data_IF_948172179288
#
_entry.id   IF_948172179288
#
_cell.length_a   1.000
_cell.length_b   1.000
_cell.length_c   1.000
_cell.angle_alpha   90.00
_cell.angle_beta   90.00
_cell.angle_gamma   90.00
#
_symmetry.space_group_name_H-M   'P 1'
#
loop_
_entity.id
_entity.type
_entity.pdbx_description
1 polymer ?
#
# COMPACT_ATOMS: atom_id res chain seq x y z
N UNK A 1 -24.77 0.16 10.32
CA UNK A 1 -23.67 0.41 10.37
C UNK A 1 -23.15 1.23 9.73
N UNK A 2 -23.67 2.52 9.31
CA UNK A 2 -24.05 3.91 9.11
C UNK A 2 -23.59 4.78 10.23
N UNK A 3 -23.83 4.41 11.55
CA UNK A 3 -22.98 4.72 12.64
C UNK A 3 -21.28 4.41 12.39
N UNK A 4 -20.76 3.68 12.21
CA UNK A 4 -19.77 3.56 12.18
C UNK A 4 -18.72 3.94 11.02
N UNK A 5 -19.34 4.68 9.71
CA UNK A 5 -18.64 4.82 8.31
C UNK A 5 -18.12 6.51 8.70
N UNK A 6 -17.15 6.59 8.82
CA UNK A 6 -16.22 8.01 9.13
C UNK A 6 -16.11 8.57 7.82
N UNK A 7 -16.32 9.64 7.71
CA UNK A 7 -15.64 10.37 6.42
C UNK A 7 -14.72 11.60 7.11
N UNK A 8 -13.22 10.85 6.53
CA UNK A 8 -12.05 11.86 7.32
C UNK A 8 -12.16 12.91 6.57
N UNK A 9 -11.61 14.52 7.25
CA UNK A 9 -11.80 15.54 6.26
C UNK A 9 -10.23 15.72 5.10
N UNK A 10 -9.36 14.51 5.12
CA UNK A 10 -8.20 14.46 4.25
C UNK A 10 -8.24 13.61 3.54
N UNK A 11 -9.67 12.35 3.37
CA UNK A 11 -10.12 11.64 2.23
C UNK A 11 -9.43 12.45 0.63
N UNK A 12 -9.21 11.21 0.23
CA UNK A 12 -8.77 11.44 -1.14
C UNK A 12 -10.05 11.59 -1.67
N UNK A 13 -10.53 12.29 -2.91
CA UNK A 13 -11.59 12.47 -3.44
C UNK A 13 -11.84 11.13 -4.05
N UNK A 14 -10.97 10.37 -4.31
CA UNK A 14 -11.41 9.06 -5.24
C UNK A 14 -12.16 7.92 -3.85
N UNK A 15 -11.29 8.03 -2.69
CA UNK A 15 -12.12 7.24 -1.67
C UNK A 15 -13.50 7.49 -1.05
N UNK A 16 -13.21 8.89 -1.49
CA UNK A 16 -14.88 9.49 -0.96
C UNK A 16 -15.71 9.05 -1.52
N UNK A 17 -15.52 9.07 -2.84
CA UNK A 17 -16.62 8.53 -3.71
C UNK A 17 -16.86 7.12 -3.79
N UNK A 18 -15.97 6.33 -3.57
CA UNK A 18 -15.67 4.95 -3.32
C UNK A 18 -16.52 4.79 -1.72
N UNK A 19 -16.54 5.09 -0.94
CA UNK A 19 -16.83 5.27 0.58
C UNK A 19 -18.63 5.56 0.04
N UNK A 20 -18.78 6.76 -0.83
CA UNK A 20 -20.03 6.76 -0.59
C UNK A 20 -20.82 5.96 -1.59
N UNK A 21 -20.50 5.44 -2.91
CA UNK A 21 -21.00 4.18 -3.07
C UNK A 21 -21.40 2.83 -2.10
N UNK A 22 -20.57 2.90 -1.50
CA UNK A 22 -20.01 1.26 -0.13
C UNK A 22 -21.56 1.86 0.66
N UNK A 23 -21.60 3.17 1.14
CA UNK A 23 -23.12 3.21 2.08
C UNK A 23 -24.24 3.20 1.65
N UNK A 24 -24.09 3.86 0.20
CA UNK A 24 -25.53 3.64 -0.80
C UNK A 24 -26.12 2.22 -0.87
N UNK A 25 -24.86 1.70 -0.77
CA UNK A 25 -25.37 -0.17 -1.25
C UNK A 25 -25.45 -0.29 0.31
N UNK A 26 -25.34 -0.10 1.17
CA UNK A 26 -25.46 -0.60 2.64
C UNK A 26 -26.86 -0.15 2.91
N UNK A 27 -27.31 0.89 2.67
CA UNK A 27 -28.76 1.71 2.85
C UNK A 27 -29.64 0.85 2.12
N UNK A 28 -29.69 1.06 0.75
CA UNK A 28 -30.46 0.20 -0.20
C UNK A 28 -30.56 -1.25 0.14
N UNK A 29 -29.54 -2.26 0.60
CA UNK A 29 -29.88 -3.73 1.25
C UNK A 29 -30.08 -3.44 2.43
N UNK A 30 -30.55 -2.78 3.25
CA UNK A 30 -30.68 -2.74 4.74
C UNK A 30 -32.35 -2.18 4.19
N UNK A 31 -32.94 -1.32 3.85
CA UNK A 31 -34.04 -0.79 3.53
C UNK A 31 -35.07 -1.84 2.72
N UNK A 32 -34.31 -2.95 1.93
CA UNK A 32 -34.40 -4.04 0.90
C UNK A 32 -34.92 -5.12 2.26
N UNK A 33 -34.41 -5.38 3.21
CA UNK A 33 -34.87 -5.94 4.29
C UNK A 33 -35.78 -5.44 4.80
N UNK A 34 -36.26 -4.56 5.22
CA UNK A 34 -36.98 -4.30 6.01
C UNK A 34 -38.70 -4.28 5.09
N UNK A 35 -38.33 -3.98 3.90
CA UNK A 35 -39.62 -4.02 2.71
C UNK A 35 -39.83 -5.58 2.52
N UNK A 36 -38.78 -6.41 2.83
CA UNK A 36 -38.88 -8.00 2.43
C UNK A 36 -39.33 -9.04 4.06
N UNK A 37 -38.61 -7.88 5.28
CA UNK A 37 -39.78 -8.45 6.39
C UNK A 37 -41.01 -7.81 6.53
N UNK A 38 -41.31 -6.59 6.08
CA UNK A 38 -42.94 -6.62 6.12
C UNK A 38 -43.68 -6.77 4.83
N UNK A 39 -43.33 -7.80 4.07
CA UNK A 39 -44.18 -8.60 3.15
C UNK A 39 -43.37 -10.21 2.62
N UNK A 40 -43.15 -10.68 4.32
CA UNK A 40 -43.07 -11.77 4.43
C UNK A 40 -44.81 -12.31 5.64
N UNK A 41 -45.68 -12.11 4.55
CA UNK A 41 -47.08 -12.94 4.49
C UNK A 41 -47.05 -13.52 2.96
N UNK A 42 -46.76 -13.95 2.03
CA UNK A 42 -46.78 -14.55 0.79
C UNK A 42 -45.70 -15.39 0.86
N UNK A 43 -45.97 -16.74 0.13
CA UNK A 43 -45.10 -17.49 -0.40
C UNK A 43 -44.61 -16.42 -1.91
N UNK A 44 -43.05 -16.89 -2.33
CA UNK A 44 -42.71 -18.08 -2.89
C UNK A 44 -40.92 -17.72 -2.89
N UNK A 45 -40.17 -19.02 -2.68
CA UNK A 45 -38.82 -19.25 -3.44
C UNK A 45 -38.51 -19.72 -4.47
N UNK A 46 -37.82 -19.12 -5.61
CA UNK A 46 -36.67 -19.69 -6.48
C UNK A 46 -36.41 -19.16 -7.60
N UNK A 47 -34.99 -19.55 -7.73
CA UNK A 47 -34.08 -18.68 -8.65
C UNK A 47 -33.42 -17.49 -8.67
N UNK A 48 -32.43 -17.28 -8.33
CA UNK A 48 -31.13 -16.37 -9.40
C UNK A 48 -29.47 -17.11 -9.03
N UNK A 49 -29.43 -18.56 -10.03
CA UNK A 49 -27.86 -18.09 -10.29
C UNK A 49 -27.49 -17.77 -11.61
N UNK A 50 -26.55 -16.88 -11.52
CA UNK A 50 -25.93 -16.74 -13.23
C UNK A 50 -26.53 -15.22 -13.66
N UNK A 51 -26.58 -14.46 -13.14
CA UNK A 51 -26.35 -12.84 -13.66
C UNK A 51 -25.05 -12.58 -13.19
N UNK A 52 -24.17 -12.16 -14.17
CA UNK A 52 -23.16 -10.62 -14.44
C UNK A 52 -23.88 -9.72 -13.51
N UNK A 53 -23.82 -9.03 -12.57
CA UNK A 53 -24.65 -7.87 -11.80
C UNK A 53 -24.32 -7.23 -12.31
N UNK A 54 -24.74 -6.40 -13.41
CA UNK A 54 -24.28 -5.33 -13.99
C UNK A 54 -24.33 -4.03 -12.90
N UNK A 55 -23.44 -3.47 -13.09
CA UNK A 55 -23.01 -2.13 -12.13
C UNK A 55 -24.62 -1.32 -12.06
N UNK A 56 -24.29 -0.84 -10.67
CA UNK A 56 -25.34 0.02 -10.35
C UNK A 56 -25.29 1.78 -11.49
N UNK A 57 -26.07 2.06 -11.57
CA UNK A 57 -26.27 3.44 -12.31
C UNK A 57 -25.25 4.62 -11.98
N UNK A 58 -25.12 4.19 -10.13
CA UNK A 58 -24.24 5.17 -9.63
C UNK A 58 -23.16 4.46 -9.54
N UNK A 59 -22.93 3.30 -9.75
CA UNK A 59 -21.10 3.15 -9.57
C UNK A 59 -20.85 3.18 -11.31
N UNK A 60 -21.42 3.43 -12.13
CA UNK A 60 -21.64 3.46 -13.93
C UNK A 60 -21.26 4.75 -13.77
N UNK A 61 -21.74 5.70 -12.93
CA UNK A 61 -21.23 7.72 -12.90
C UNK A 61 -20.23 7.49 -12.45
N UNK A 62 -19.79 7.03 -11.50
CA UNK A 62 -18.52 7.34 -10.38
C UNK A 62 -17.43 6.32 -11.08
N UNK A 63 -17.67 5.30 -11.70
CA UNK A 63 -16.56 4.94 -12.28
C UNK A 63 -16.62 6.01 -13.64
N UNK A 64 -16.97 6.50 -14.52
CA UNK A 64 -16.83 7.24 -15.62
C UNK A 64 -16.04 8.33 -15.31
N UNK A 65 -16.58 9.15 -14.15
CA UNK A 65 -16.14 10.27 -13.46
C UNK A 65 -14.68 10.21 -13.28
N UNK A 66 -14.30 9.23 -12.23
CA UNK A 66 -12.84 8.43 -12.08
C UNK A 66 -11.85 8.48 -13.29
N UNK A 67 -12.27 7.77 -14.60
CA UNK A 67 -11.85 7.61 -15.24
C UNK A 67 -11.60 8.88 -16.19
N UNK A 68 -12.66 9.75 -15.84
CA UNK A 68 -12.30 10.97 -16.63
C UNK A 68 -11.28 11.91 -15.97
N UNK A 69 -10.69 11.61 -14.80
CA UNK A 69 -9.72 12.53 -13.83
C UNK A 69 -8.72 11.84 -14.46
N UNK A 70 -8.64 10.66 -14.75
CA UNK A 70 -7.23 10.06 -14.91
C UNK A 70 -6.92 10.07 -16.67
N UNK A 71 -8.25 10.57 -17.16
CA UNK A 71 -7.50 10.67 -18.94
C UNK A 71 -7.20 11.88 -19.36
N UNK A 72 -5.85 12.21 -20.18
CA UNK A 72 -5.35 13.81 -20.27
C UNK A 72 -5.78 14.11 -21.33
N UNK A 73 -7.29 13.78 -22.33
CA UNK A 73 -8.33 13.93 -23.39
C UNK A 73 -9.06 14.70 -22.63
N UNK A 74 -9.64 14.18 -21.61
CA UNK A 74 -11.10 14.48 -20.74
C UNK A 74 -10.84 16.26 -20.21
N UNK A 75 -11.98 16.84 -20.79
CA UNK A 75 -11.91 18.24 -19.81
C UNK A 75 -11.90 18.29 -18.15
N UNK A 76 -12.42 17.18 -18.14
CA UNK A 76 -12.35 16.76 -16.13
C UNK A 76 -10.50 16.56 -15.68
N UNK A 77 -9.70 15.91 -16.99
CA UNK A 77 -8.36 15.15 -16.32
C UNK A 77 -7.92 16.40 -15.41
N UNK A 78 -7.52 15.91 -14.42
CA UNK A 78 -6.55 16.20 -12.93
C UNK A 78 -5.56 15.80 -12.48
N UNK A 79 -4.08 16.21 -12.89
CA UNK A 79 -3.32 15.60 -12.40
C UNK A 79 -2.67 15.85 -11.15
N UNK A 80 -2.34 14.59 -10.49
CA UNK A 80 -2.08 14.75 -8.75
C UNK A 80 -0.62 15.44 -8.59
N UNK A 81 -0.27 16.72 -7.78
CA UNK A 81 0.31 17.72 -7.79
C UNK A 81 1.05 17.71 -6.40
N UNK A 82 0.34 17.27 -5.26
CA UNK A 82 0.33 17.41 -4.17
C UNK A 82 -0.23 15.89 -3.60
N UNK A 83 0.42 15.65 -2.29
CA UNK A 83 0.30 14.72 -1.59
C UNK A 83 -1.16 15.17 -0.32
N UNK A 84 -1.00 17.15 0.17
CA UNK A 84 -1.84 17.68 1.21
C UNK A 84 -3.14 17.90 0.84
N UNK A 85 -2.81 18.11 -0.72
CA UNK A 85 -3.95 19.07 -1.40
C UNK A 85 -4.78 18.50 -3.12
N UNK A 86 -5.69 18.47 -2.83
CA UNK A 86 -6.52 17.82 -4.12
C UNK A 86 -6.11 18.71 -5.25
N UNK A 87 -6.32 18.60 -7.10
CA UNK A 87 -6.18 19.50 -7.43
C UNK A 87 -7.39 20.74 -7.62
N UNK A 88 -8.22 20.18 -7.42
CA UNK A 88 -9.82 21.51 -6.80
C UNK A 88 -9.59 22.37 -6.24
N UNK A 89 -8.49 21.27 -5.11
CA UNK A 89 -8.59 22.70 -3.37
C UNK A 89 -7.19 23.80 -3.61
N UNK A 90 -6.80 23.83 -5.09
CA UNK A 90 -5.53 24.51 -5.29
C UNK A 90 -6.78 26.19 -5.93
N UNK A 91 -6.18 26.73 -5.06
CA UNK A 91 -6.65 28.24 -5.28
C UNK A 91 -6.04 28.91 -6.42
N UNK A 92 -6.69 28.61 -7.45
CA UNK A 92 -6.22 29.36 -8.69
C UNK A 92 -6.23 30.98 -9.11
N UNK A 93 -6.88 31.56 -7.90
CA UNK A 93 -7.01 33.00 -7.94
C UNK A 93 -5.40 33.49 -7.24
N UNK A 94 -5.00 33.18 -6.62
CA UNK A 94 -3.65 33.26 -6.77
C UNK A 94 -2.49 33.32 -7.76
N UNK A 95 -2.13 34.15 -7.34
CA UNK A 95 -0.93 34.93 -8.41
C UNK A 95 0.52 34.36 -8.70
N UNK A 96 0.44 33.20 -7.20
CA UNK A 96 1.82 32.36 -7.53
C UNK A 96 1.13 31.29 -8.86
N UNK A 97 0.02 30.67 -8.30
CA UNK A 97 -0.85 29.36 -8.41
C UNK A 97 -1.14 29.91 -10.10
N UNK A 98 -1.85 30.61 -10.37
CA UNK A 98 -1.53 30.85 -11.90
C UNK A 98 -0.43 30.75 -12.76
N UNK A 99 0.15 32.18 -12.21
CA UNK A 99 1.61 32.17 -13.15
C UNK A 99 2.93 31.23 -13.34
N UNK A 100 3.29 30.17 -11.60
CA UNK A 100 3.46 29.47 -11.77
C UNK A 100 3.17 28.18 -11.36
N UNK A 101 2.72 28.27 -10.52
CA UNK A 101 2.23 26.22 -10.58
C UNK A 101 1.65 25.82 -11.60
N UNK A 102 1.01 26.94 -12.47
CA UNK A 102 -0.17 26.05 -13.56
C UNK A 102 0.94 26.27 -15.08
N UNK A 103 2.43 26.88 -14.92
CA UNK A 103 3.28 26.57 -15.93
C UNK A 103 4.23 25.34 -15.77
N UNK A 104 4.17 25.05 -14.16
CA UNK A 104 4.82 23.87 -13.82
C UNK A 104 4.05 22.76 -14.08
N UNK A 105 3.03 22.70 -13.82
CA UNK A 105 2.05 21.23 -13.88
C UNK A 105 2.10 21.17 -15.71
N UNK A 106 2.14 22.20 -16.36
CA UNK A 106 2.16 21.65 -17.90
C UNK A 106 3.43 21.45 -18.53
N UNK A 107 4.39 21.48 -17.75
CA UNK A 107 5.96 21.15 -17.89
C UNK A 107 5.78 19.95 -17.86
N UNK A 108 6.28 19.95 -16.06
CA UNK A 108 5.71 18.45 -15.48
C UNK A 108 5.03 16.90 -16.08
N UNK A 109 3.86 17.50 -16.43
CA UNK A 109 3.05 16.04 -17.22
C UNK A 109 3.85 15.79 -18.67
N UNK A 110 4.97 16.76 -19.10
CA UNK A 110 5.26 15.82 -20.43
C UNK A 110 7.25 15.54 -19.75
N UNK A 111 7.09 15.55 -18.16
CA UNK A 111 8.43 14.61 -17.79
C UNK A 111 8.19 13.71 -16.94
N UNK A 112 7.15 13.05 -16.50
CA UNK A 112 6.42 12.12 -15.88
C UNK A 112 6.06 11.25 -16.67
N UNK A 113 6.14 9.89 -16.70
CA UNK A 113 5.46 8.84 -17.06
C UNK A 113 4.59 8.79 -18.04
N UNK A 114 3.48 9.10 -16.49
CA UNK A 114 1.65 9.16 -16.79
C UNK A 114 1.98 10.73 -16.20
N UNK A 115 0.56 11.48 -17.54
CA UNK A 115 1.10 13.06 -17.29
C UNK A 115 0.21 13.02 -15.65
N UNK A 116 -0.80 11.81 -15.14
CA UNK A 116 -1.26 12.59 -13.82
C UNK A 116 -0.67 12.48 -12.55
N UNK A 117 0.66 11.69 -13.04
CA UNK A 117 1.89 10.99 -12.00
C UNK A 117 2.68 13.10 -11.91
N UNK A 118 2.40 14.19 -11.74
CA UNK A 118 2.84 15.18 -11.34
C UNK A 118 3.96 15.03 -10.04
N UNK A 119 2.91 14.65 -9.20
CA UNK A 119 3.28 14.49 -7.73
C UNK A 119 4.34 13.70 -7.66
N UNK A 120 5.16 12.71 -8.65
CA UNK A 120 6.56 11.95 -8.69
C UNK A 120 7.43 13.04 -9.07
N UNK A 121 7.58 13.62 -9.72
CA UNK A 121 8.48 15.24 -10.33
C UNK A 121 8.33 16.04 -8.92
N UNK A 122 7.54 16.56 -8.42
CA UNK A 122 7.24 16.64 -7.59
C UNK A 122 8.17 16.43 -5.99
N UNK A 123 8.30 15.36 -5.81
CA UNK A 123 8.77 14.65 -4.85
C UNK A 123 10.43 14.65 -5.47
N UNK A 124 10.67 14.25 -6.55
CA UNK A 124 11.91 14.49 -6.81
C UNK A 124 12.65 15.88 -6.49
N UNK A 125 11.87 16.99 -7.09
CA UNK A 125 12.19 17.95 -6.53
C UNK A 125 12.93 18.33 -5.23
N UNK A 126 11.73 18.02 -4.33
CA UNK A 126 11.75 17.84 -2.93
C UNK A 126 13.26 16.94 -2.71
N UNK A 127 13.47 16.09 -3.24
CA UNK A 127 14.20 15.33 -2.49
C UNK A 127 15.54 15.79 -3.02
N UNK A 128 15.96 15.98 -4.03
CA UNK A 128 16.93 16.46 -4.56
C UNK A 128 17.19 17.97 -4.18
N UNK A 129 16.59 18.94 -3.55
CA UNK A 129 16.84 20.18 -2.74
C UNK A 129 16.46 20.37 -1.39
N UNK A 130 16.14 19.29 -0.92
CA UNK A 130 16.44 19.08 0.37
C UNK A 130 17.46 17.85 1.14
N UNK A 131 17.15 16.63 0.55
CA UNK A 131 17.28 15.37 0.88
C UNK A 131 18.83 14.99 0.64
N UNK A 132 19.37 15.63 -0.27
CA UNK A 132 20.91 15.26 -0.83
C UNK A 132 21.82 16.29 -0.69
N UNK A 133 21.20 17.96 -0.63
CA UNK A 133 22.17 18.53 -0.35
C UNK A 133 22.23 18.47 1.47
N UNK A 134 20.89 18.26 2.26
CA UNK A 134 21.26 18.15 3.41
C UNK A 134 21.97 16.78 4.21
N UNK A 135 22.35 16.01 3.26
CA UNK A 135 23.14 14.63 3.83
C UNK A 135 24.76 15.25 3.21
N UNK A 136 24.47 15.73 2.14
CA UNK A 136 26.09 15.99 1.82
C UNK A 136 26.45 16.72 2.75
N UNK A 137 26.06 18.30 3.11
CA UNK A 137 26.80 19.08 4.01
C UNK A 137 26.90 18.73 5.78
N UNK A 138 26.01 17.05 5.40
CA UNK A 138 26.01 16.57 6.86
C UNK A 138 27.25 15.79 7.03
N UNK A 139 27.82 15.17 5.64
CA UNK A 139 28.86 14.27 5.97
C UNK A 139 30.20 14.44 5.40
N UNK A 140 29.85 16.31 4.60
CA UNK A 140 31.18 16.75 4.09
C UNK A 140 31.59 18.35 4.66
N UNK A 141 30.60 18.98 5.15
CA UNK A 141 30.65 20.27 5.05
C UNK A 141 30.50 20.04 7.21
N UNK A 142 29.42 20.80 8.16
CA UNK A 142 30.04 20.91 9.16
C UNK A 142 28.62 20.39 10.26
N UNK A 143 28.71 18.71 10.05
CA UNK A 143 28.32 18.01 11.03
C UNK A 143 27.47 18.99 12.64
N UNK A 144 26.49 18.74 12.83
CA UNK A 144 25.65 19.46 14.15
C UNK A 144 24.54 18.17 14.51
N UNK A 145 24.48 18.00 15.83
CA UNK A 145 23.33 17.31 16.18
C UNK A 145 22.11 18.12 15.56
N UNK A 146 21.63 19.26 15.89
CA UNK A 146 20.15 19.59 15.30
C UNK A 146 20.25 19.41 14.20
N UNK A 147 21.05 19.64 13.12
CA UNK A 147 20.98 18.97 11.56
C UNK A 147 20.83 18.18 11.48
N UNK A 148 21.63 16.70 12.09
CA UNK A 148 21.46 15.35 11.85
C UNK A 148 19.82 15.14 12.23
N UNK A 149 19.56 15.74 13.16
CA UNK A 149 17.91 14.89 14.04
C UNK A 149 17.17 15.11 13.03
N UNK A 150 17.17 17.00 12.56
CA UNK A 150 16.12 17.50 11.66
C UNK A 150 16.08 17.27 10.34
N UNK A 151 17.43 16.48 10.16
CA UNK A 151 17.72 15.60 8.74
C UNK A 151 16.85 14.26 9.15
N UNK A 152 17.09 13.42 10.14
CA UNK A 152 16.69 12.08 10.13
C UNK A 152 14.94 12.19 10.33
N UNK A 153 14.66 13.30 10.98
CA UNK A 153 12.90 13.58 10.89
C UNK A 153 11.98 13.99 9.39
N UNK A 154 13.00 14.81 8.48
CA UNK A 154 13.03 14.65 7.73
C UNK A 154 12.98 13.62 6.43
N UNK A 155 13.79 13.10 6.59
CA UNK A 155 13.90 11.61 5.97
C UNK A 155 12.39 10.75 6.19
N UNK A 156 12.13 10.59 7.65
CA UNK A 156 11.04 9.60 8.47
C UNK A 156 9.47 10.25 7.59
N UNK A 157 9.49 11.87 7.27
CA UNK A 157 8.58 11.86 6.87
C UNK A 157 8.37 12.01 5.32
N UNK A 158 9.87 11.84 4.45
CA UNK A 158 9.72 11.17 2.94
C UNK A 158 9.74 9.20 2.43
N UNK A 159 10.10 8.21 3.66
CA UNK A 159 10.03 7.07 3.37
C UNK A 159 8.68 6.55 3.19
N UNK A 160 7.50 6.95 3.61
CA UNK A 160 6.12 6.31 3.07
C UNK A 160 6.18 6.82 1.67
N UNK A 161 6.16 7.58 1.43
CA UNK A 161 5.96 8.29 -0.22
C UNK A 161 7.20 7.97 -1.21
N UNK A 162 8.28 7.86 -1.05
CA UNK A 162 9.42 7.26 -1.48
C UNK A 162 9.35 5.80 -1.31
N UNK A 163 9.07 5.69 -0.46
CA UNK A 163 8.73 3.39 -0.84
C UNK A 163 7.78 3.46 -1.98
N UNK A 164 6.49 4.27 -1.81
CA UNK A 164 5.68 4.08 -2.76
C UNK A 164 5.76 4.85 -4.12
N UNK A 165 6.51 5.39 -4.01
CA UNK A 165 7.48 6.01 -5.22
C UNK A 165 7.80 4.64 -6.48
N UNK A 166 8.95 4.13 -5.52
CA UNK A 166 9.61 3.07 -6.34
C UNK A 166 8.97 1.54 -6.49
N UNK A 167 7.96 1.53 -5.34
CA UNK A 167 6.78 0.92 -5.80
C UNK A 167 6.34 0.78 -7.18
N UNK A 168 5.87 1.96 -7.38
CA UNK A 168 5.32 2.28 -8.30
C UNK A 168 6.47 1.75 -9.76
N UNK A 169 7.69 2.72 -9.36
CA UNK A 169 9.06 2.49 -10.27
C UNK A 169 9.00 1.14 -10.73
N UNK A 170 9.57 0.51 -10.01
CA UNK A 170 9.69 -0.97 -10.12
C UNK A 170 8.73 -2.01 -10.72
N UNK A 171 7.88 -1.90 -10.43
CA UNK A 171 6.46 -2.42 -10.71
C UNK A 171 6.16 -1.98 -12.55
N UNK A 172 6.00 -0.87 -12.69
CA UNK A 172 5.30 0.53 -14.10
C UNK A 172 6.71 0.61 -14.92
N UNK A 173 7.99 0.55 -14.07
CA UNK A 173 9.60 0.02 -14.93
C UNK A 173 9.72 1.95 -15.17
N UNK A 174 9.85 2.64 -14.28
CA UNK A 174 9.85 4.14 -13.90
C UNK A 174 8.66 4.99 -13.98
N UNK A 175 9.27 5.81 -13.25
CA UNK A 175 8.03 7.32 -13.10
C UNK A 175 8.37 8.37 -14.12
N UNK A 176 9.60 8.66 -14.65
CA UNK A 176 9.72 9.62 -15.35
C UNK A 176 9.27 9.23 -16.83
N UNK A 177 9.50 10.10 -18.18
CA UNK A 177 9.44 9.95 -19.02
C UNK A 177 10.37 9.49 -20.13
N UNK A 178 9.98 8.46 -20.90
CA UNK A 178 11.75 7.84 -21.70
C UNK A 178 12.63 8.57 -22.11
N UNK A 179 12.75 9.63 -21.77
CA UNK A 179 13.40 10.80 -22.58
C UNK A 179 14.44 10.93 -21.30
N UNK A 180 13.99 10.73 -20.28
CA UNK A 180 14.88 10.87 -18.99
C UNK A 180 15.28 9.39 -18.32
N UNK A 181 15.26 8.46 -19.23
CA UNK A 181 15.26 6.94 -18.49
C UNK A 181 16.90 7.17 -17.69
N UNK A 182 17.65 7.40 -18.57
CA UNK A 182 18.87 7.63 -17.62
C UNK A 182 19.02 7.97 -16.18
N UNK A 183 18.30 9.34 -15.71
CA UNK A 183 18.03 9.80 -14.94
C UNK A 183 17.27 8.90 -14.14
N UNK A 184 16.29 8.55 -14.82
CA UNK A 184 14.69 7.55 -13.91
C UNK A 184 15.09 6.66 -13.12
N UNK A 185 16.83 5.61 -14.14
CA UNK A 185 17.25 4.70 -13.78
C UNK A 185 18.68 4.74 -12.78
N UNK A 186 19.01 6.09 -12.14
CA UNK A 186 19.84 6.29 -11.91
C UNK A 186 19.47 7.16 -10.36
N UNK A 187 18.82 7.87 -10.57
CA UNK A 187 18.76 8.40 -9.42
C UNK A 187 18.12 7.42 -8.07
N UNK A 188 17.83 6.44 -7.99
CA UNK A 188 17.57 5.40 -7.04
C UNK A 188 18.76 5.17 -6.26
N UNK A 189 19.98 4.82 -7.57
CA UNK A 189 20.92 4.68 -6.65
C UNK A 189 21.43 5.54 -5.41
N UNK A 190 20.69 6.99 -5.51
CA UNK A 190 21.27 7.78 -4.56
C UNK A 190 20.45 7.95 -3.31
N UNK A 191 19.09 8.08 -3.80
CA UNK A 191 17.85 8.08 -2.83
C UNK A 191 17.59 7.03 -2.04
N UNK A 192 17.60 5.74 -2.57
CA UNK A 192 17.39 5.00 -1.93
C UNK A 192 18.35 4.48 -0.48
N UNK A 193 19.78 4.92 -0.12
CA UNK A 193 20.12 4.90 0.72
C UNK A 193 19.83 5.79 2.00
N UNK A 194 19.57 6.74 1.58
CA UNK A 194 18.88 8.09 1.87
C UNK A 194 17.30 7.87 2.69
N UNK A 195 16.88 7.03 2.25
CA UNK A 195 15.19 6.57 2.48
C UNK A 195 15.51 5.51 3.45
N UNK A 196 16.78 4.65 3.34
CA UNK A 196 17.02 3.50 4.01
C UNK A 196 16.82 2.38 3.74
N UNK A 197 16.75 2.02 1.96
CA UNK A 197 16.67 1.11 1.25
C UNK A 197 17.88 0.58 0.61
N UNK A 198 18.63 -0.65 0.83
CA UNK A 198 19.09 -1.30 0.08
C UNK A 198 18.99 -1.29 -1.60
N UNK A 199 20.10 -1.08 -1.94
CA UNK A 199 19.94 -1.21 -3.97
C UNK A 199 19.51 -2.55 -4.35
N UNK A 200 18.05 -2.22 -4.70
CA UNK A 200 17.69 -3.51 -5.74
C UNK A 200 16.81 -4.52 -4.80
N UNK A 201 17.39 -4.85 -3.98
CA UNK A 201 16.62 -5.14 -2.53
C UNK A 201 15.08 -5.29 -2.81
N UNK A 202 14.48 -3.99 -2.62
CA UNK A 202 13.32 -3.91 -2.70
C UNK A 202 12.41 -4.80 -4.05
N UNK A 203 13.39 -4.68 -5.29
CA UNK A 203 12.79 -5.19 -6.08
C UNK A 203 12.95 -7.07 -6.04
N UNK A 204 14.06 -7.29 -5.50
CA UNK A 204 14.16 -8.69 -5.92
C UNK A 204 13.49 -9.30 -4.24
N UNK A 205 13.13 -8.68 -3.76
CA UNK A 205 12.52 -9.14 -2.34
C UNK A 205 10.91 -9.08 -2.80
N UNK A 206 10.04 -8.16 -3.50
CA UNK A 206 9.08 -7.22 -3.57
C UNK A 206 8.61 -8.53 -4.90
N UNK A 207 8.86 -7.87 -6.05
CA UNK A 207 8.78 -8.72 -7.18
C UNK A 207 8.88 -9.74 -7.91
N UNK A 208 10.32 -10.27 -7.21
CA UNK A 208 11.46 -11.85 -7.59
C UNK A 208 10.75 -12.71 -6.30
N UNK A 209 10.23 -12.68 -5.84
CA UNK A 209 10.28 -13.26 -4.44
C UNK A 209 8.60 -13.20 -3.79
N UNK A 210 8.44 -11.82 -3.38
CA UNK A 210 6.65 -12.08 -2.32
C UNK A 210 5.67 -11.93 -3.64
N UNK A 211 5.73 -11.29 -5.01
CA UNK A 211 4.50 -11.59 -5.69
C UNK A 211 4.31 -12.93 -6.29
N UNK A 212 5.58 -13.87 -6.17
CA UNK A 212 5.76 -15.05 -6.40
C UNK A 212 5.10 -15.74 -5.81
N UNK A 213 5.20 -15.69 -4.37
CA UNK A 213 4.98 -16.83 -3.12
C UNK A 213 3.62 -16.14 -3.07
N UNK A 214 3.14 -14.94 -3.18
CA UNK A 214 1.57 -14.69 -2.94
C UNK A 214 1.41 -14.62 -1.36
N UNK A 215 2.56 -14.51 -0.57
CA UNK A 215 2.38 -14.31 0.63
C UNK A 215 2.24 -15.97 1.11
N UNK A 216 2.22 -16.84 0.09
CA UNK A 216 2.55 -18.50 0.78
C UNK A 216 2.92 -19.12 1.75
N UNK A 217 3.34 -20.06 1.71
CA UNK A 217 4.56 -20.70 2.62
C UNK A 217 5.98 -20.39 2.08
N UNK A 218 6.17 -20.30 0.66
CA UNK A 218 7.27 -20.16 0.15
C UNK A 218 7.79 -18.79 0.52
N UNK A 219 6.78 -17.89 1.11
CA UNK A 219 7.77 -16.55 0.70
C UNK A 219 7.89 -15.95 2.69
N UNK A 220 9.29 -15.88 2.52
CA UNK A 220 10.23 -15.50 3.51
C UNK A 220 9.55 -14.10 4.12
N UNK A 221 8.68 -13.01 3.61
CA UNK A 221 7.52 -12.75 4.29
C UNK A 221 6.94 -13.09 4.88
N UNK A 222 6.26 -14.41 4.65
CA UNK A 222 4.50 -15.13 4.95
C UNK A 222 4.54 -14.91 6.39
N UNK A 223 3.08 -14.53 6.74
CA UNK A 223 2.37 -14.23 7.98
C UNK A 223 2.06 -15.59 8.43
N UNK A 224 1.84 -16.63 7.63
CA UNK A 224 0.89 -17.38 7.84
C UNK A 224 1.55 -18.68 8.78
N UNK A 225 2.90 -18.63 8.81
CA UNK A 225 3.18 -19.25 9.99
C UNK A 225 3.30 -18.92 11.16
N UNK A 226 2.53 -17.80 11.61
CA UNK A 226 2.49 -16.69 13.08
C UNK A 226 1.20 -16.93 13.22
N UNK A 227 0.85 -16.56 14.96
CA UNK A 227 -0.25 -16.67 15.21
C UNK A 227 -0.08 -14.93 14.87
N UNK A 228 -1.15 -14.12 14.46
CA UNK A 228 -0.90 -12.80 13.96
C UNK A 228 -1.89 -12.02 14.67
N UNK A 229 -1.90 -12.00 15.98
CA UNK A 229 -2.57 -11.16 17.43
C UNK A 229 -1.28 -11.98 18.59
N UNK A 230 -0.18 -12.13 18.25
CA UNK A 230 0.65 -12.72 19.25
C UNK A 230 1.95 -11.68 19.32
N UNK A 231 1.80 -10.72 19.83
CA UNK A 231 3.50 -10.24 20.48
C UNK A 231 4.10 -10.68 19.91
N UNK A 232 4.75 -11.89 20.74
CA UNK A 232 6.03 -13.17 20.99
C UNK A 232 6.52 -13.32 18.67
N UNK A 233 5.43 -13.77 18.45
CA UNK A 233 5.30 -14.39 16.78
C UNK A 233 5.65 -13.07 16.59
N UNK A 234 5.31 -11.80 16.71
CA UNK A 234 5.58 -10.40 15.97
C UNK A 234 7.08 -10.36 16.30
N UNK A 235 7.42 -10.06 16.92
CA UNK A 235 9.01 -9.93 17.54
C UNK A 235 9.75 -11.06 16.63
N UNK A 236 9.32 -12.58 16.74
CA UNK A 236 10.08 -13.47 16.13
C UNK A 236 9.90 -13.07 14.76
N UNK A 237 8.89 -12.50 13.52
CA UNK A 237 9.09 -12.34 12.85
C UNK A 237 9.92 -11.34 12.29
N UNK A 238 10.09 -9.88 12.44
CA UNK A 238 10.62 -8.68 12.81
C UNK A 238 11.91 -9.16 12.83
N UNK A 239 12.22 -9.78 13.94
CA UNK A 239 13.53 -10.05 14.42
C UNK A 239 14.33 -11.08 13.08
N UNK A 240 13.69 -12.29 12.99
CA UNK A 240 14.19 -13.49 11.66
C UNK A 240 14.28 -12.06 10.18
N UNK A 241 13.27 -11.65 9.73
CA UNK A 241 13.52 -10.61 8.87
C UNK A 241 15.14 -9.87 8.89
N UNK A 242 15.22 -9.08 9.56
CA UNK A 242 16.04 -7.93 9.95
C UNK A 242 17.33 -8.09 10.01
N UNK A 243 17.65 -10.06 10.43
CA UNK A 243 18.48 -10.34 10.80
C UNK A 243 19.32 -11.32 9.42
N UNK A 244 18.40 -12.14 9.17
CA UNK A 244 18.56 -13.09 8.51
C UNK A 244 18.23 -12.93 6.79
N UNK A 245 17.15 -12.01 6.53
CA UNK A 245 16.19 -11.70 5.02
C UNK A 245 18.14 -11.31 4.20
N UNK A 246 18.81 -10.79 4.37
CA UNK A 246 20.23 -10.39 3.50
C UNK A 246 21.11 -11.62 2.82
N UNK A 247 20.47 -12.77 3.46
CA UNK A 247 21.57 -14.51 3.03
C UNK A 247 20.39 -15.05 3.01
N UNK A 248 18.94 -15.61 3.57
CA UNK A 248 17.72 -15.91 3.39
C UNK A 248 16.86 -15.48 1.62
N UNK A 249 17.22 -14.71 1.31
CA UNK A 249 16.68 -13.95 0.07
C UNK A 249 17.61 -14.73 -1.08
N UNK A 250 18.91 -14.56 -1.02
CA UNK A 250 20.11 -15.28 -1.98
C UNK A 250 19.67 -16.54 -2.14
N UNK A 251 19.89 -17.75 -0.74
CA UNK A 251 19.51 -19.00 -0.76
C UNK A 251 18.41 -19.38 -1.43
N UNK A 252 17.08 -18.42 -0.99
CA UNK A 252 15.54 -18.80 -1.61
C UNK A 252 15.99 -19.00 -3.57
N UNK A 253 16.88 -17.96 -4.10
CA UNK A 253 16.76 -18.00 -5.29
C UNK A 253 17.78 -19.12 -5.61
N UNK A 254 18.86 -19.70 -5.26
CA UNK A 254 19.48 -20.77 -5.70
C UNK A 254 18.75 -21.55 -5.35
N UNK A 255 17.68 -22.10 -3.88
CA UNK A 255 16.90 -22.95 -4.03
C UNK A 255 15.92 -23.49 -5.28
N UNK A 256 15.42 -22.33 -5.57
CA UNK A 256 14.36 -22.14 -7.04
C UNK A 256 15.52 -21.96 -8.11
N UNK A 257 16.41 -22.52 -8.56
CA UNK A 257 17.86 -22.91 -9.22
C UNK A 257 18.00 -21.48 -10.19
N UNK A 258 17.00 -20.34 -9.56
CA UNK A 258 17.30 -19.01 -9.93
C UNK A 258 18.98 -18.24 -9.81
N UNK A 259 19.92 -19.22 -10.15
CA UNK A 259 21.46 -17.94 -9.81
C UNK A 259 21.55 -16.92 -10.09
N UNK A 260 21.62 -16.38 -11.26
CA UNK A 260 21.61 -15.13 -11.45
C UNK A 260 20.98 -13.92 -10.30
N UNK A 261 19.68 -14.18 -10.64
CA UNK A 261 18.81 -13.70 -8.86
C UNK A 261 19.80 -13.77 -7.57
N UNK A 262 19.93 -14.91 -6.92
CA UNK A 262 20.66 -15.06 -6.61
C UNK A 262 22.32 -13.97 -5.92
N UNK A 263 23.04 -14.29 -6.94
CA UNK A 263 24.03 -13.33 -7.46
C UNK A 263 23.91 -11.69 -7.14
N UNK A 264 22.79 -11.16 -8.01
CA UNK A 264 22.61 -10.07 -8.11
C UNK A 264 22.19 -9.66 -6.52
N UNK A 265 21.07 -10.54 -5.94
CA UNK A 265 20.89 -10.24 -4.68
C UNK A 265 22.05 -10.43 -4.01
N UNK A 266 22.52 -11.27 -3.73
CA UNK A 266 23.64 -11.04 -2.97
C UNK A 266 24.64 -9.94 -2.94
N UNK A 267 25.13 -9.45 -4.34
CA UNK A 267 25.97 -8.37 -4.47
C UNK A 267 25.16 -7.18 -4.09
N UNK A 268 24.08 -6.56 -4.45
CA UNK A 268 23.54 -5.71 -3.68
C UNK A 268 23.29 -5.58 -2.66
N UNK A 269 23.29 -6.53 -1.34
CA UNK A 269 22.91 -6.47 -0.31
C UNK A 269 24.28 -6.10 0.58
N UNK A 270 25.65 -7.01 -0.14
CA UNK A 270 26.67 -6.80 0.55
C UNK A 270 27.11 -5.45 -0.09
N UNK A 271 27.34 -5.16 -1.00
CA UNK A 271 27.71 -3.62 -1.74
C UNK A 271 26.78 -2.37 -0.50
N UNK A 272 25.44 -2.77 -0.55
CA UNK A 272 25.09 -1.62 0.49
C UNK A 272 25.61 -1.91 2.04
N UNK A 273 25.54 -2.19 2.53
CA UNK A 273 26.59 -3.27 4.07
C UNK A 273 27.63 -2.54 3.66
N UNK A 274 28.56 -2.53 2.57
CA UNK A 274 30.08 -1.79 2.14
C UNK A 274 29.80 -0.21 2.31
N UNK A 275 29.00 0.33 1.60
CA UNK A 275 28.41 1.65 1.69
C UNK A 275 27.77 2.16 3.29
N UNK A 276 26.72 1.73 3.77
CA UNK A 276 27.20 1.55 5.64
C UNK A 276 28.40 1.90 6.02
N UNK A 277 28.90 0.35 5.96
CA UNK A 277 30.18 0.52 7.01
C UNK A 277 31.21 1.50 6.02
N UNK A 278 31.51 1.74 5.23
CA UNK A 278 32.41 2.89 4.89
C UNK A 278 31.81 4.12 5.60
N UNK A 279 30.88 5.03 4.92
CA UNK A 279 30.38 5.85 5.47
C UNK A 279 30.28 6.21 7.30
N UNK A 280 30.37 5.07 7.85
CA UNK A 280 30.27 4.89 9.34
C UNK A 280 31.89 4.83 9.88
N UNK A 281 32.83 3.83 8.59
CA UNK A 281 33.97 4.71 9.65
C UNK A 281 34.43 5.72 9.14
N UNK A 282 34.10 6.90 8.01
CA UNK A 282 34.35 7.99 7.25
C UNK A 282 34.31 8.98 8.34
N UNK A 283 32.63 9.14 9.28
CA UNK A 283 31.95 10.03 9.55
C UNK A 283 30.75 8.93 10.16
N UNK A 284 30.91 8.92 11.54
CA UNK A 284 29.93 7.90 12.38
C UNK A 284 28.79 9.26 12.49
N UNK A 285 28.48 10.19 13.14
CA UNK A 285 27.43 10.79 13.53
C UNK A 285 26.75 10.86 12.25
N UNK A 286 27.02 11.71 11.15
CA UNK A 286 26.58 11.60 9.70
C UNK A 286 26.16 10.37 9.47
N UNK A 287 26.97 9.28 9.56
CA UNK A 287 26.35 8.00 9.10
C UNK A 287 24.68 7.65 9.81
N UNK A 288 25.05 7.85 10.93
CA UNK A 288 23.60 7.39 11.57
C UNK A 288 22.60 7.92 11.83
N UNK A 289 22.97 9.52 11.44
CA UNK A 289 21.61 10.34 10.65
C UNK A 289 20.71 10.12 9.50
N UNK A 290 22.11 10.03 8.52
CA UNK A 290 21.80 10.18 7.22
C UNK A 290 21.42 8.58 6.50
N UNK A 291 21.95 7.43 7.03
CA UNK A 291 22.06 6.31 6.61
C UNK A 291 21.39 4.87 7.49
N UNK A 292 21.76 4.80 8.67
CA UNK A 292 21.44 3.64 9.78
C UNK A 292 20.53 3.63 10.60
N UNK A 293 19.55 4.92 10.75
CA UNK A 293 18.67 5.69 11.43
C UNK A 293 17.66 5.28 10.26
N UNK A 294 17.65 6.24 8.66
CA UNK A 294 16.50 5.64 8.03
C UNK A 294 16.06 3.40 7.52
N UNK A 295 17.68 3.19 7.80
CA UNK A 295 17.83 1.32 7.17
C UNK A 295 16.93 1.08 8.19
N UNK A 296 17.25 1.14 9.56
CA UNK A 296 16.55 0.58 10.82
C UNK A 296 15.12 1.24 10.67
N UNK A 297 15.07 2.24 10.72
CA UNK A 297 13.10 2.39 10.21
C UNK A 297 12.07 1.63 9.59
N UNK A 298 13.28 1.37 7.56
CA UNK A 298 12.55 1.01 6.86
C UNK A 298 12.49 -0.02 7.25
N UNK A 299 13.11 -1.25 7.78
CA UNK A 299 13.05 -2.47 7.88
C UNK A 299 12.33 -2.98 8.92
N UNK A 300 12.23 -2.35 10.16
CA UNK A 300 11.13 -2.29 10.68
C UNK A 300 9.65 -1.73 9.69
N UNK A 301 9.60 -0.66 9.44
CA UNK A 301 8.44 0.24 8.96
C UNK A 301 7.44 -1.05 7.98
N UNK A 302 8.97 -1.51 7.12
CA UNK A 302 8.34 -2.89 6.07
C UNK A 302 7.62 -3.92 6.39
N UNK A 303 8.12 -4.75 7.92
CA UNK A 303 7.48 -5.91 8.44
C UNK A 303 6.56 -5.09 9.10
N UNK A 304 6.23 -4.54 9.62
CA UNK A 304 5.12 -3.64 10.58
C UNK A 304 3.94 -3.60 9.39
N UNK A 305 4.08 -2.77 7.84
CA UNK A 305 3.15 -2.70 7.23
C UNK A 305 2.75 -4.01 6.33
N UNK A 306 3.80 -4.53 6.34
CA UNK A 306 3.28 -6.46 5.66
C UNK A 306 2.67 -7.71 6.72
N UNK A 307 2.93 -7.07 7.94
CA UNK A 307 2.18 -7.69 8.68
C UNK A 307 0.41 -6.99 9.01
N UNK A 308 0.66 -6.22 8.51
CA UNK A 308 -1.22 -5.80 9.21
C UNK A 308 -1.53 -5.94 7.64
N UNK A 309 -0.65 -5.75 6.22
CA UNK A 309 -1.64 -6.04 4.81
C UNK A 309 -1.91 -7.90 4.60
N UNK A 310 -1.30 -8.43 5.45
CA UNK A 310 -1.46 -10.13 5.44
C UNK A 310 -1.99 -10.44 6.82
N UNK A 311 -2.76 -9.70 7.62
CA UNK A 311 -2.74 -10.52 9.25
C UNK A 311 -3.77 -11.27 9.03
N UNK A 312 -5.20 -10.90 7.85
CA UNK A 312 -6.28 -11.90 8.06
C UNK A 312 -6.18 -13.00 6.69
N UNK A 313 -5.23 -13.92 7.16
CA UNK A 313 -5.40 -14.88 5.83
C UNK A 313 -6.58 -16.02 5.89
N UNK A 314 -7.35 -15.98 5.25
CA UNK A 314 -8.03 -17.49 4.86
C UNK A 314 -7.81 -18.40 4.86
N UNK A 315 -8.39 -19.42 6.26
CA UNK A 315 -8.25 -20.75 6.33
C UNK A 315 -8.58 -21.54 5.04
N UNK A 316 -9.83 -21.74 4.89
CA UNK A 316 -10.44 -22.25 3.65
C UNK A 316 -9.43 -21.88 1.95
N UNK A 317 -9.52 -20.84 1.62
CA UNK A 317 -8.75 -20.26 0.39
C UNK A 317 -7.67 -19.71 0.90
N UNK A 318 -6.40 -20.21 1.02
CA UNK A 318 -5.19 -19.17 1.51
C UNK A 318 -4.32 -18.55 0.62
N UNK A 319 -4.95 -18.89 -1.11
CA UNK A 319 -3.92 -18.32 -1.58
C UNK A 319 -4.79 -17.82 -2.96
N UNK A 320 -5.75 -17.16 -2.65
CA UNK A 320 -6.50 -16.29 -2.98
C UNK A 320 -5.77 -14.97 -2.79
N UNK A 321 -5.97 -14.17 -3.59
CA UNK A 321 -5.53 -12.59 -3.16
C UNK A 321 -6.42 -11.84 -2.58
N UNK A 322 -7.77 -12.08 -2.98
CA UNK A 322 -8.86 -11.58 -2.04
C UNK A 322 -9.24 -11.66 -0.81
N UNK A 323 -8.27 -13.31 -0.59
CA UNK A 323 -9.02 -13.31 1.01
C UNK A 323 -7.30 -13.79 1.51
N UNK A 324 -6.46 -13.53 1.03
CA UNK A 324 -5.02 -13.60 1.51
C UNK A 324 -4.70 -11.72 1.85
N UNK A 325 -5.02 -10.86 1.61
CA UNK A 325 -4.69 -9.42 1.47
C UNK A 325 -5.74 -8.94 2.07
N UNK A 326 -6.15 -7.58 2.39
CA UNK A 326 -7.00 -6.71 2.61
C UNK A 326 -6.96 -5.50 1.88
N UNK A 327 -8.30 -4.95 1.80
CA UNK A 327 -8.05 -3.17 1.14
C UNK A 327 -8.26 -2.45 2.40
N UNK A 328 -8.12 -1.34 2.28
CA UNK A 328 -8.68 -0.31 3.00
C UNK A 328 -8.43 1.13 2.42
N UNK A 329 -9.80 1.86 2.67
CA UNK A 329 -10.17 2.74 2.43
C UNK A 329 -10.35 4.40 3.16
N UNK A 330 -10.20 5.28 3.02
CA UNK A 330 -10.26 6.06 4.03
C UNK A 330 -9.15 6.06 4.99
N UNK A 331 -8.07 5.96 4.26
CA UNK A 331 -6.45 6.09 5.18
C UNK A 331 -5.45 6.65 4.47
N UNK A 332 -4.56 7.25 5.62
CA UNK A 332 -3.38 8.48 4.96
C UNK A 332 -2.54 7.59 3.99
N UNK A 333 -2.25 6.25 4.07
CA UNK A 333 -1.91 5.63 3.19
C UNK A 333 -2.56 5.66 1.24
N UNK A 334 -3.38 5.79 1.56
CA UNK A 334 -3.75 6.17 0.09
C UNK A 334 -3.48 7.66 -0.26
N UNK A 335 -3.70 8.76 0.92
CA UNK A 335 -3.59 10.25 0.41
C UNK A 335 -1.75 10.09 0.36
N UNK A 336 -1.30 9.58 1.00
CA UNK A 336 0.26 10.12 1.28
C UNK A 336 1.09 8.62 0.76
N UNK A 337 0.76 8.14 0.44
CA UNK A 337 1.57 6.42 0.21
C UNK A 337 1.11 5.78 -1.23
N UNK A 338 -0.12 6.61 -1.97
CA UNK A 338 -0.20 6.78 -3.65
C UNK A 338 -0.99 5.17 -3.84
N UNK A 339 -2.53 5.24 -2.91
CA UNK A 339 -3.28 4.21 -3.11
C UNK A 339 -2.63 2.93 -2.51
N UNK A 340 -1.70 2.86 -1.77
CA UNK A 340 -1.32 1.72 -1.04
C UNK A 340 -2.48 1.08 -0.26
N UNK A 341 -3.33 1.66 0.30
CA UNK A 341 -4.51 0.81 0.51
C UNK A 341 -5.51 -0.20 -0.12
N UNK A 342 -5.12 0.00 -1.46
CA UNK A 342 -5.74 -0.71 -2.20
C UNK A 342 -4.82 -2.16 -2.42
N UNK A 343 -4.14 -2.41 -1.61
CA UNK A 343 -3.28 -3.94 -1.31
C UNK A 343 -3.87 -5.25 -2.48
N UNK A 344 -5.04 -4.95 -1.77
CA UNK A 344 -5.35 -6.50 -2.57
C UNK A 344 -5.67 -6.39 -3.95
N UNK A 345 -6.40 -5.00 -4.46
CA UNK A 345 -5.91 -4.77 -6.12
C UNK A 345 -4.48 -4.84 -6.22
N UNK A 346 -3.89 -4.20 -5.85
CA UNK A 346 -2.33 -4.50 -6.20
C UNK A 346 -1.61 -6.09 -6.11
N UNK A 347 -1.78 -6.80 -5.45
CA UNK A 347 -1.61 -8.11 -5.78
C UNK A 347 -2.56 -8.48 -7.19
N UNK A 348 -3.72 -8.42 -7.32
CA UNK A 348 -4.45 -9.11 -8.46
C UNK A 348 -4.27 -8.48 -9.76
N UNK A 349 -3.39 -7.58 -9.37
CA UNK A 349 -2.46 -6.72 -10.65
C UNK A 349 -1.38 -5.79 -10.57
N UNK A 350 -0.06 -6.21 -10.28
CA UNK A 350 0.77 -5.40 -9.61
C UNK A 350 1.39 -4.88 -10.89
N UNK A 351 0.92 -3.91 -11.72
CA UNK A 351 1.31 -3.44 -12.79
C UNK A 351 0.17 -2.34 -13.22
N UNK A 352 -1.05 -2.43 -12.23
CA UNK A 352 -2.07 -1.67 -12.45
C UNK A 352 -1.56 -0.05 -11.70
N UNK A 353 -1.63 1.04 -12.97
CA UNK A 353 -1.37 2.38 -11.80
C UNK A 353 -1.55 2.90 -10.42
N UNK A 354 -1.40 3.21 -9.98
CA UNK A 354 -2.15 3.77 -8.16
C UNK A 354 -3.17 4.33 -8.39
N UNK A 355 -3.53 5.52 -9.45
CA UNK A 355 -4.85 5.81 -9.32
C UNK A 355 -5.64 5.21 -9.95
N UNK A 356 -5.46 3.71 -10.41
CA UNK A 356 -6.57 2.85 -10.92
C UNK A 356 -7.39 2.06 -10.26
N UNK A 357 -6.88 1.57 -8.45
CA UNK A 357 -6.83 0.78 -7.80
C UNK A 357 -8.36 1.35 -7.06
N UNK A 358 -8.70 2.41 -7.50
CA UNK A 358 -10.07 2.61 -6.82
C UNK A 358 -11.18 2.22 -7.71
N UNK A 359 -10.79 2.62 -9.16
CA UNK A 359 -12.08 2.30 -9.95
C UNK A 359 -12.07 0.77 -10.60
N UNK A 360 -10.99 -0.03 -10.34
CA UNK A 360 -10.96 -1.46 -10.13
C UNK A 360 -11.93 -2.71 -9.33
N UNK A 361 -11.66 -1.62 -7.98
CA UNK A 361 -12.37 -1.96 -6.27
C UNK A 361 -13.93 -2.19 -6.84
N UNK A 362 -14.13 -0.67 -7.09
CA UNK A 362 -15.99 -0.22 -7.70
C UNK A 362 -16.25 -1.23 -8.61
N UNK A 363 -15.83 -1.55 -10.18
CA UNK A 363 -15.73 -2.69 -10.90
C UNK A 363 -15.74 -3.79 -10.83
N UNK A 364 -15.36 -4.44 -9.61
CA UNK A 364 -15.15 -5.72 -8.86
C UNK A 364 -15.61 -5.79 -7.74
N UNK A 365 -16.36 -4.98 -7.43
CA UNK A 365 -17.05 -4.84 -5.96
C UNK A 365 -17.84 -6.22 -5.72
N UNK A 366 -18.73 -6.88 -6.82
CA UNK A 366 -19.42 -7.88 -6.52
C UNK A 366 -18.50 -9.43 -6.60
N UNK A 367 -17.43 -9.32 -7.24
CA UNK A 367 -16.15 -10.34 -7.11
C UNK A 367 -15.98 -10.21 -5.40
N UNK A 368 -15.39 -9.09 -4.60
CA UNK A 368 -14.87 -9.00 -3.69
C UNK A 368 -16.03 -9.18 -2.70
N UNK A 369 -17.60 -8.96 -2.79
CA UNK A 369 -18.64 -9.80 -2.22
C UNK A 369 -18.62 -11.27 -2.20
N UNK A 370 -18.29 -11.95 -3.18
CA UNK A 370 -18.43 -13.34 -3.76
C UNK A 370 -17.05 -13.94 -3.38
N UNK A 371 -16.19 -13.18 -2.67
CA UNK A 371 -14.92 -14.02 -2.35
C UNK A 371 -14.72 -13.51 -0.93
N UNK A 372 -15.78 -13.08 -0.03
CA UNK A 372 -15.69 -12.53 1.38
C UNK A 372 -14.32 -11.79 1.28
N UNK A 373 -13.83 -10.81 0.87
CA UNK A 373 -13.01 -10.30 1.02
C UNK A 373 -12.99 -9.01 1.89
N UNK A 374 -12.05 -8.36 2.59
CA UNK A 374 -12.03 -8.24 3.97
C UNK A 374 -11.65 -6.53 3.32
N UNK A 375 -12.50 -5.98 3.85
CA UNK A 375 -12.47 -4.42 3.55
C UNK A 375 -12.80 -3.62 4.51
N UNK A 376 -11.72 -2.41 5.13
CA UNK A 376 -11.60 -1.56 6.38
C UNK A 376 -11.70 -0.52 5.65
N UNK A 377 -11.75 0.54 6.70
CA UNK A 377 -12.00 2.34 6.59
C UNK A 377 -11.72 2.79 7.94
N UNK A 378 -10.56 3.90 8.04
CA UNK A 378 -10.60 4.33 9.00
C UNK A 378 -9.50 4.04 10.01
N UNK A 379 -8.58 2.83 9.25
CA UNK A 379 -7.58 2.31 10.24
C UNK A 379 -6.24 1.99 9.01
N UNK A 380 -5.24 2.03 9.25
CA UNK A 380 -4.12 1.82 8.33
C UNK A 380 -3.60 0.64 8.96
N UNK A 381 -2.95 0.19 7.93
CA UNK A 381 -1.72 -1.53 8.57
C UNK A 381 -1.01 -1.24 9.34
N UNK A 382 -0.08 0.03 9.45
CA UNK A 382 0.37 0.32 11.21
C UNK A 382 -0.75 0.37 12.21
N UNK A 383 -2.05 0.62 12.39
CA UNK A 383 -2.89 0.26 13.69
C UNK A 383 -3.65 -0.58 13.34
N UNK A 384 -3.75 -1.46 12.00
CA UNK A 384 -4.39 -2.52 11.94
C UNK A 384 -3.27 -3.52 12.70
N UNK A 385 -1.85 -3.64 12.89
CA UNK A 385 -0.24 -4.13 13.23
C UNK A 385 -1.17 -4.04 15.14
N UNK A 386 -0.82 -2.72 15.46
CA UNK A 386 -1.32 -2.17 16.57
C UNK A 386 -2.48 -3.02 17.44
N UNK A 387 -3.13 -2.84 16.71
CA UNK A 387 -4.67 -3.49 17.15
C UNK A 387 -4.84 -4.50 17.30
N UNK A 388 -4.11 -5.67 16.42
CA UNK A 388 -3.68 -6.95 16.81
C UNK A 388 -2.76 -7.67 17.80
N UNK A 389 -1.57 -6.60 17.95
CA UNK A 389 -1.04 -6.84 18.63
C UNK A 389 -1.52 -6.68 20.25
N UNK A 390 -2.46 -5.93 20.54
CA UNK A 390 -3.44 -5.51 21.71
C UNK A 390 -4.17 -6.45 21.65
N UNK A 391 -4.82 -7.28 20.76
CA UNK A 391 -6.12 -7.95 20.68
C UNK A 391 -7.34 -7.17 21.13
N UNK A 392 -7.26 -5.76 20.30
CA UNK A 392 -8.53 -4.88 19.83
C UNK A 392 -8.99 -5.36 19.11
N UNK A 393 -9.87 -6.63 18.83
CA UNK A 393 -10.86 -6.65 17.83
C UNK A 393 -12.07 -6.16 17.69
N UNK A 394 -12.55 -5.63 18.71
CA UNK A 394 -13.80 -5.06 18.68
C UNK A 394 -13.44 -3.31 17.91
N UNK A 395 -12.33 -3.09 18.11
CA UNK A 395 -12.04 -1.77 16.79
C UNK A 395 -11.79 -2.43 15.55
N UNK A 396 -11.35 -2.74 15.35
CA UNK A 396 -10.90 -3.61 13.81
C UNK A 396 -12.35 -4.30 13.63
N UNK A 397 -12.86 -4.29 14.21
CA UNK A 397 -14.27 -5.14 13.94
C UNK A 397 -15.41 -3.60 13.16
N UNK A 398 -15.31 -2.89 14.15
CA UNK A 398 -15.63 -1.41 13.96
C UNK A 398 -15.35 -0.62 12.32
N UNK A 399 -14.38 -1.09 12.16
CA UNK A 399 -13.64 -0.52 10.89
C UNK A 399 -13.74 -1.44 9.89
N UNK A 400 -14.66 -2.69 9.69
CA UNK A 400 -14.90 -3.13 8.74
C UNK A 400 -16.11 -2.58 7.99
N UNK A 401 -15.72 -2.64 6.48
CA UNK A 401 -17.35 -2.12 5.88
C UNK A 401 -17.10 -3.60 5.28
N UNK A 402 -18.68 -4.01 5.47
CA UNK A 402 -19.47 -5.06 4.86
C UNK A 402 -19.20 -4.83 3.38
N UNK A 403 -18.83 -5.99 3.06
CA UNK A 403 -19.39 -6.67 1.35
C UNK A 403 -20.15 -7.89 1.05
N UNK A 404 -21.19 -7.50 0.34
CA UNK A 404 -22.23 -8.34 0.23
C UNK A 404 -23.45 -8.58 1.18
N UNK A 405 -23.85 -9.03 1.03
CA UNK A 405 -25.17 -9.97 1.78
C UNK A 405 -24.90 -10.65 3.12
N UNK A 406 -23.88 -11.16 3.07
CA UNK A 406 -23.31 -12.04 4.66
C UNK A 406 -22.79 -11.32 5.53
N UNK A 407 -22.32 -10.41 4.67
CA UNK A 407 -20.68 -9.97 5.94
C UNK A 407 -21.54 -8.84 6.42
N UNK A 408 -22.79 -8.10 5.78
CA UNK A 408 -23.58 -6.93 5.90
C UNK A 408 -24.47 -7.70 7.45
N UNK A 409 -25.20 -9.20 7.21
CA UNK A 409 -26.04 -9.23 8.25
C UNK A 409 -25.52 -9.76 9.50
N UNK A 410 -23.73 -9.72 9.45
CA UNK A 410 -23.18 -10.45 10.94
C UNK A 410 -23.21 -9.14 11.76
N UNK A 411 -23.53 -9.68 12.83
CA UNK A 411 -23.37 -9.36 14.64
C UNK A 411 -22.26 -8.71 14.63
N UNK A 412 -21.85 -7.74 15.74
CA UNK A 412 -20.34 -7.20 16.12
C UNK A 412 -19.42 -8.27 16.79
N UNK A 413 -20.17 -8.98 17.32
CA UNK A 413 -19.45 -10.62 18.20
C UNK A 413 -19.66 -11.30 16.47
N UNK A 414 -19.94 -11.78 15.53
CA UNK A 414 -19.63 -12.46 14.26
C UNK A 414 -18.44 -11.36 13.48
N UNK A 415 -18.47 -10.89 13.89
CA UNK A 415 -17.15 -9.82 12.92
C UNK A 415 -15.85 -10.15 13.67
N UNK A 416 -15.86 -10.15 15.16
CA UNK A 416 -15.19 -10.20 16.02
C UNK A 416 -14.54 -11.12 15.84
N UNK A 417 -14.97 -12.21 15.93
CA UNK A 417 -15.09 -13.82 16.03
C UNK A 417 -14.64 -14.31 14.53
N UNK A 418 -15.20 -13.57 13.62
CA UNK A 418 -14.49 -13.78 12.21
C UNK A 418 -12.98 -13.56 11.58
N UNK A 419 -12.90 -12.02 12.00
CA UNK A 419 -11.58 -11.15 12.34
C UNK A 419 -11.01 -12.34 12.77
N UNK A 420 -10.98 -12.90 14.38
CA UNK A 420 -9.74 -13.55 14.95
C UNK A 420 -9.66 -15.07 14.50
N UNK A 421 -10.62 -16.09 13.97
CA UNK A 421 -10.08 -17.00 13.07
C UNK A 421 -9.10 -16.98 12.18
N UNK A 422 -9.09 -15.97 11.74
CA UNK A 422 -8.67 -15.76 10.53
C UNK A 422 -7.06 -15.21 10.84
N UNK A 423 -6.46 -14.74 12.16
CA UNK A 423 -5.06 -14.55 12.78
C UNK A 423 -4.61 -15.82 13.26
N UNK A 424 -5.36 -17.22 12.85
CA UNK A 424 -4.59 -18.26 13.22
C UNK A 424 -3.34 -18.99 12.88
N UNK A 425 -1.98 -19.06 13.13
CA UNK A 425 -1.27 -19.96 13.09
C UNK A 425 -1.44 -20.95 11.47
N UNK A 426 -1.44 -21.20 10.64
CA UNK A 426 -1.48 -22.10 9.82
C UNK A 426 -0.43 -23.29 10.24
N UNK A 427 -0.85 -24.67 10.36
CA UNK A 427 -0.29 -25.88 11.00
C UNK A 427 0.79 -26.31 9.50
N UNK A 428 2.26 -26.82 9.48
CA UNK A 428 2.90 -27.82 8.21
C UNK A 428 1.77 -28.40 7.36
N UNK A 429 0.97 -29.18 8.38
CA UNK A 429 0.22 -30.17 7.41
C UNK A 429 -0.99 -29.27 6.11
N UNK A 430 -1.60 -28.44 6.99
CA UNK A 430 -2.75 -27.81 6.04
C UNK A 430 -1.65 -26.52 5.25
N UNK A 431 -0.93 -26.46 5.71
CA UNK A 431 -0.11 -25.50 4.41
C UNK A 431 0.10 -26.67 3.75
N UNK A 432 0.68 -28.02 3.55
CA UNK A 432 1.04 -28.70 2.08
C UNK A 432 -0.21 -29.41 1.78
N UNK A 433 -1.41 -29.18 2.27
CA UNK A 433 -2.30 -29.40 1.39
C UNK A 433 -2.73 -28.08 0.82
N UNK A 434 -2.49 -26.89 1.13
CA UNK A 434 -3.52 -25.93 0.64
C UNK A 434 -2.87 -25.69 -0.66
N UNK A 435 -1.39 -25.92 -0.43
CA UNK A 435 -0.79 -25.07 -1.66
C UNK A 435 0.82 -26.33 -2.29
N UNK A 436 0.15 -27.50 -2.55
CA UNK A 436 0.59 -28.76 -2.79
C UNK A 436 -0.75 -29.66 -3.55
#
# INVERSE_FOLDING_TARGET
MEKYIVYDNGLTKADRLVLKALAVDIEARNQGDQNRTDRQSTQDAKQEEDHVQSLSDEDERTLSYLNALNDPSSSDFQPTVFQGTDYDGIDWKRPFNQYVLKHYIQAARSIVRVETDVVMLTHLLLYFTTSVPSAAYLFFGSFTWIHGVLHSLMQLSYMGAYTLMMHQHIHMRGVLHKRLGFFDHTFPYLLDPLMGHTWNSYFYHHVKHHHVEGNGPGDLSSTMSYQRDSFLHFLHYVGRFIVLVWAELPLYFVSRKRHTLAVKTLFWELSSYGLLYSAFKYNRQAAICVLLIPFVLMRLGMMVGNWGQHAFVDNEEPDSDYRSSITLIDVPSNRYSFNDGYHTSHHLNPMRHWREHPNSFLKQRHVYASQNALVFHNIDYIFITIKLLTKDYEHLAKCLVPIGEEQLAWTMEERIEHLRSRTRQFTPEEMKLKYN
#
